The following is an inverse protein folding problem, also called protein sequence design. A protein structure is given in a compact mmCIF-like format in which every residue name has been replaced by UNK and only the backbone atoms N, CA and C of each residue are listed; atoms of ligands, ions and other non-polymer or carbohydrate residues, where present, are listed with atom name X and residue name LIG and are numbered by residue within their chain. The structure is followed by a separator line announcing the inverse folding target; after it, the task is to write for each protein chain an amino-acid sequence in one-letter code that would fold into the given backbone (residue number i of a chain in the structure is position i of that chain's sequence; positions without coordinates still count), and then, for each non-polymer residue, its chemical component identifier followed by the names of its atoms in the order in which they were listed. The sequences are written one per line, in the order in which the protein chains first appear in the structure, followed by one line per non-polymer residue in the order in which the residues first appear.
data_IF_349826954890
#
_entry.id   IF_349826954890
#
_cell.length_a   1.000
_cell.length_b   1.000
_cell.length_c   1.000
_cell.angle_alpha   90.00
_cell.angle_beta   90.00
_cell.angle_gamma   90.00
#
_symmetry.space_group_name_H-M   'P 1'
#
loop_
_entity.id
_entity.type
_entity.pdbx_description
1 polymer ?
#
# COMPACT_ATOMS: atom_id res chain seq x y z
N UNK A 1 -1.28 -42.67 8.14
CA UNK A 1 -2.61 -41.71 7.31
C UNK A 1 -3.14 -41.90 6.19
N UNK A 2 -4.51 -42.38 6.60
CA UNK A 2 -5.70 -42.75 5.26
C UNK A 2 -5.72 -41.34 4.29
N UNK A 3 -5.06 -41.59 3.62
CA UNK A 3 -5.74 -40.23 2.12
C UNK A 3 -7.32 -40.88 1.62
N UNK A 4 -8.06 -39.55 1.78
CA UNK A 4 -9.41 -39.75 1.23
C UNK A 4 -9.38 -39.22 -0.52
N UNK A 5 -9.25 -39.74 -1.43
CA UNK A 5 -9.05 -39.54 -2.70
C UNK A 5 -10.43 -39.27 -3.43
N UNK A 6 -10.69 -38.34 -3.93
CA UNK A 6 -12.20 -38.21 -5.41
C UNK A 6 -11.76 -37.41 -6.36
N UNK A 7 -12.34 -38.02 -7.43
CA UNK A 7 -12.48 -37.29 -8.71
C UNK A 7 -13.46 -36.03 -8.43
N UNK A 8 -14.00 -35.77 -8.28
CA UNK A 8 -15.24 -35.10 -8.34
C UNK A 8 -16.26 -35.15 -6.38
N UNK A 9 -16.55 -33.89 -6.22
CA UNK A 9 -17.48 -33.80 -5.48
C UNK A 9 -18.82 -32.71 -6.20
N UNK A 10 -20.21 -33.40 -6.04
CA UNK A 10 -21.37 -32.50 -6.34
C UNK A 10 -22.58 -32.75 -5.49
N UNK A 11 -22.73 -32.17 -5.11
CA UNK A 11 -24.52 -31.96 -4.03
C UNK A 11 -25.15 -33.07 -5.15
N UNK A 12 -25.99 -33.50 -3.72
CA UNK A 12 -26.76 -34.81 -3.95
C UNK A 12 -27.48 -34.79 -5.73
N UNK A 13 -27.79 -33.66 -5.96
CA UNK A 13 -28.80 -33.08 -7.16
C UNK A 13 -27.70 -32.93 -8.35
N UNK A 14 -26.93 -33.20 -8.36
CA UNK A 14 -25.35 -32.47 -9.17
C UNK A 14 -25.44 -31.57 -10.06
N UNK A 15 -25.98 -30.28 -9.23
CA UNK A 15 -26.15 -29.04 -10.17
C UNK A 15 -25.60 -28.32 -9.22
N UNK A 16 -25.39 -28.18 -8.06
CA UNK A 16 -24.36 -27.11 -7.56
C UNK A 16 -23.35 -27.54 -6.88
N UNK A 17 -22.45 -26.69 -6.84
CA UNK A 17 -20.75 -26.74 -5.80
C UNK A 17 -21.09 -27.47 -4.67
N UNK A 18 -20.76 -28.47 -3.90
CA UNK A 18 -20.79 -28.57 -2.38
C UNK A 18 -20.50 -27.65 -1.87
N UNK A 19 -21.13 -27.23 -0.80
CA UNK A 19 -20.63 -26.63 0.50
C UNK A 19 -19.67 -27.29 1.22
N UNK A 20 -18.88 -26.63 1.65
CA UNK A 20 -17.66 -27.17 2.56
C UNK A 20 -17.64 -26.11 3.83
N UNK A 21 -17.93 -26.65 5.37
CA UNK A 21 -18.08 -25.60 6.48
C UNK A 21 -16.93 -26.46 7.08
N UNK A 22 -16.55 -25.45 8.08
CA UNK A 22 -15.37 -25.92 8.80
C UNK A 22 -14.05 -25.48 8.07
N UNK A 23 -12.63 -25.77 9.14
CA UNK A 23 -11.57 -25.64 8.59
C UNK A 23 -11.10 -26.07 7.65
N UNK A 24 -10.99 -25.64 6.23
CA UNK A 24 -10.37 -26.74 5.01
C UNK A 24 -8.93 -26.31 4.40
N UNK A 25 -7.78 -26.98 4.35
CA UNK A 25 -6.34 -26.56 4.32
C UNK A 25 -6.70 -27.29 2.65
N UNK A 26 -6.38 -26.39 1.73
CA UNK A 26 -6.25 -26.84 0.47
C UNK A 26 -4.51 -26.75 0.16
N UNK A 27 -3.82 -27.98 -0.24
CA UNK A 27 -3.04 -27.90 -0.91
C UNK A 27 -2.46 -28.44 -2.63
N UNK A 28 -2.45 -27.33 -3.02
CA UNK A 28 -2.08 -27.94 -4.74
C UNK A 28 -1.98 -26.71 -5.07
N UNK A 29 -1.40 -26.81 -6.77
CA UNK A 29 -1.56 -25.74 -7.65
C UNK A 29 -2.34 -25.69 -8.70
N UNK A 30 -3.53 -26.47 -8.97
CA UNK A 30 -4.63 -26.37 -9.42
C UNK A 30 -5.75 -25.28 -8.69
N UNK A 31 -5.85 -24.01 -9.14
CA UNK A 31 -6.85 -22.87 -8.10
C UNK A 31 -8.25 -23.51 -7.90
N UNK A 32 -8.19 -23.49 -7.00
CA UNK A 32 -9.83 -23.91 -6.30
C UNK A 32 -10.27 -22.20 -6.30
N UNK A 33 -11.10 -21.72 -7.11
CA UNK A 33 -11.69 -20.87 -7.12
C UNK A 33 -12.76 -20.72 -5.35
N UNK A 34 -12.66 -19.81 -4.69
CA UNK A 34 -13.32 -20.15 -3.09
C UNK A 34 -14.16 -19.11 -3.75
N UNK A 35 -15.67 -19.25 -3.38
CA UNK A 35 -17.02 -18.62 -3.43
C UNK A 35 -16.50 -17.28 -3.39
N UNK A 36 -16.44 -15.82 -3.80
CA UNK A 36 -16.59 -14.75 -2.94
C UNK A 36 -14.90 -14.05 -3.87
N UNK A 37 -14.32 -14.78 -4.78
CA UNK A 37 -13.07 -14.33 -5.01
C UNK A 37 -12.00 -15.20 -4.86
N UNK A 38 -10.70 -14.77 -5.38
CA UNK A 38 -8.95 -15.06 -4.55
C UNK A 38 -8.93 -14.37 -3.18
N UNK A 39 -8.66 -15.65 -3.22
CA UNK A 39 -8.09 -16.01 -1.30
C UNK A 39 -7.12 -15.01 -0.86
N UNK A 40 -6.43 -14.55 -2.35
CA UNK A 40 -4.80 -13.40 -1.71
C UNK A 40 -5.90 -11.70 -1.42
N UNK A 41 -7.38 -11.47 -1.67
CA UNK A 41 -8.43 -10.28 -1.22
C UNK A 41 -8.67 -10.30 0.06
N UNK A 42 -8.71 -11.66 0.89
CA UNK A 42 -8.78 -11.74 2.15
C UNK A 42 -8.01 -11.43 3.32
N UNK A 43 -6.63 -11.47 3.43
CA UNK A 43 -6.07 -11.20 3.73
C UNK A 43 -5.84 -10.40 5.20
N UNK A 44 -6.42 -8.98 4.93
CA UNK A 44 -6.49 -7.81 5.73
C UNK A 44 -7.91 -7.53 6.46
N UNK A 45 -9.14 -8.54 5.97
CA UNK A 45 -10.13 -8.72 6.74
C UNK A 45 -10.96 -7.29 5.86
N UNK A 46 -10.13 -6.64 5.06
CA UNK A 46 -10.79 -5.50 4.60
C UNK A 46 -11.35 -4.38 4.87
N UNK A 47 -10.41 -4.46 6.00
CA UNK A 47 -9.99 -2.83 6.73
C UNK A 47 -9.19 -1.99 6.16
N UNK A 48 -9.80 -0.81 5.88
CA UNK A 48 -9.30 0.69 5.68
C UNK A 48 -8.44 1.23 7.09
N UNK A 49 -7.17 1.32 7.13
CA UNK A 49 -6.31 1.87 7.57
C UNK A 49 -5.84 3.28 7.34
N UNK A 50 -5.95 4.30 8.32
CA UNK A 50 -5.59 5.74 8.31
C UNK A 50 -4.88 5.91 9.73
N UNK A 51 -3.30 6.26 9.43
CA UNK A 51 -2.68 6.78 10.73
C UNK A 51 -1.92 8.56 10.07
N UNK A 52 -1.40 9.00 11.52
CA UNK A 52 -1.36 10.24 11.87
C UNK A 52 -2.34 11.51 10.99
N UNK A 53 -1.63 12.29 11.23
CA UNK A 53 -2.72 13.67 10.48
C UNK A 53 -2.28 15.05 10.88
N UNK A 54 -2.90 15.74 10.64
CA UNK A 54 -2.65 16.95 11.23
C UNK A 54 -2.33 17.43 12.54
N UNK A 55 -1.54 18.47 12.97
CA UNK A 55 -0.78 18.06 14.21
C UNK A 55 0.23 17.75 14.07
N UNK A 56 0.76 16.41 13.53
CA UNK A 56 1.63 15.34 13.93
C UNK A 56 1.24 14.57 14.66
N UNK A 57 -0.26 14.16 14.63
CA UNK A 57 -0.34 12.76 15.72
C UNK A 57 -0.08 11.51 15.46
N UNK A 58 0.20 10.34 16.40
CA UNK A 58 0.51 9.05 16.14
C UNK A 58 -0.78 8.37 15.74
N UNK A 59 -1.97 8.91 16.15
CA UNK A 59 -3.35 8.10 16.45
C UNK A 59 -3.36 6.94 14.52
N UNK A 60 -3.58 6.04 15.32
CA UNK A 60 -4.28 4.94 13.90
C UNK A 60 -5.94 4.85 13.77
N UNK A 61 -6.26 5.09 13.33
CA UNK A 61 -7.78 4.80 12.69
C UNK A 61 -7.91 3.39 12.02
N UNK A 62 -9.32 2.93 12.06
CA UNK A 62 -9.37 1.71 11.16
C UNK A 62 -10.79 1.94 10.76
N UNK A 63 -11.56 1.33 9.61
CA UNK A 63 -12.68 1.20 8.96
C UNK A 63 -13.00 -0.26 8.86
N UNK A 64 -13.89 -1.00 8.72
CA UNK A 64 -14.37 -2.25 8.57
C UNK A 64 -14.68 -1.81 6.85
N UNK A 65 -14.24 -1.94 5.44
CA UNK A 65 -14.63 -1.63 3.74
C UNK A 65 -16.14 -2.41 4.14
N UNK A 66 -16.29 -3.57 3.87
CA UNK A 66 -17.20 -4.03 3.46
C UNK A 66 -18.31 -3.88 4.82
N UNK A 67 -18.82 -3.39 5.71
CA UNK A 67 -19.64 -3.01 6.50
C UNK A 67 -19.62 -1.44 7.10
N UNK A 68 -20.76 -0.77 6.76
CA UNK A 68 -20.82 0.54 7.50
C UNK A 68 -20.98 0.71 8.66
N UNK A 69 -20.45 1.87 9.18
CA UNK A 69 -19.80 1.95 10.46
C UNK A 69 -18.81 3.51 11.07
N UNK A 70 -18.58 3.88 12.05
CA UNK A 70 -17.44 4.90 12.56
C UNK A 70 -15.99 4.25 12.45
N UNK A 71 -14.97 4.89 12.35
CA UNK A 71 -13.85 4.84 12.46
C UNK A 71 -13.77 4.17 14.39
N UNK A 72 -12.67 3.03 14.05
CA UNK A 72 -12.27 2.87 15.41
C UNK A 72 -10.64 2.51 15.66
N UNK A 73 -10.53 2.86 16.57
CA UNK A 73 -8.80 2.71 17.47
C UNK A 73 -8.49 1.60 16.94
N UNK A 74 -7.03 1.72 16.01
CA UNK A 74 -6.16 0.80 15.68
C UNK A 74 -4.97 0.52 16.79
N UNK A 75 -4.60 1.95 16.73
CA UNK A 75 -3.23 1.80 17.66
C UNK A 75 -2.46 3.11 17.50
N UNK A 76 -1.11 3.08 17.05
CA UNK A 76 -0.49 4.15 17.53
C UNK A 76 0.86 4.03 16.59
N UNK A 77 1.35 5.26 15.69
CA UNK A 77 2.63 4.64 14.95
C UNK A 77 3.48 5.12 15.76
N UNK A 78 4.87 4.66 15.92
CA UNK A 78 5.88 5.37 16.43
C UNK A 78 6.30 6.43 16.38
N UNK A 79 6.48 7.54 15.72
CA UNK A 79 6.20 8.56 15.34
C UNK A 79 5.12 9.62 14.95
N UNK A 80 4.76 10.68 15.92
CA UNK A 80 3.54 11.08 15.50
C UNK A 80 3.96 12.04 14.09
N UNK A 81 2.83 12.14 12.47
CA UNK A 81 3.40 12.76 11.80
C UNK A 81 2.23 12.63 11.17
N UNK A 82 2.73 13.84 9.87
CA UNK A 82 2.01 14.43 8.67
C UNK A 82 2.15 14.37 7.63
N UNK A 83 1.43 14.35 6.45
CA UNK A 83 2.15 14.40 5.02
C UNK A 83 3.08 13.10 4.40
N UNK A 84 2.77 11.96 5.62
CA UNK A 84 3.10 10.62 5.28
C UNK A 84 2.48 9.88 4.25
N UNK A 85 3.58 9.30 3.44
CA UNK A 85 2.37 8.25 2.14
C UNK A 85 2.25 6.75 3.06
N UNK A 86 1.48 6.09 2.46
CA UNK A 86 1.29 4.44 3.24
C UNK A 86 0.51 3.28 1.77
N UNK A 87 1.37 2.23 1.64
CA UNK A 87 1.41 1.38 1.19
C UNK A 87 0.92 0.15 1.99
N UNK A 88 0.54 -0.63 1.14
CA UNK A 88 -0.30 -2.07 1.85
C UNK A 88 -0.19 -3.47 0.89
N UNK A 89 0.09 -4.69 1.06
CA UNK A 89 -0.03 -5.48 1.13
C UNK A 89 -2.01 -6.16 1.45
N UNK A 90 -1.76 -7.56 1.26
CA UNK A 90 -3.29 -8.48 1.98
C UNK A 90 -2.85 -8.81 3.77
N UNK A 91 -1.91 -8.36 3.75
CA UNK A 91 -1.28 -8.73 5.57
C UNK A 91 -0.73 -7.93 5.93
N UNK A 92 -0.18 -6.04 5.57
CA UNK A 92 0.50 -5.56 6.28
C UNK A 92 0.19 -4.28 5.65
N UNK A 93 0.49 -3.32 6.59
CA UNK A 93 -0.12 -1.49 5.94
C UNK A 93 1.49 -1.22 6.64
N UNK A 94 1.83 -0.45 5.58
CA UNK A 94 3.50 0.13 6.15
C UNK A 94 3.28 1.82 5.86
N UNK A 95 3.65 2.88 6.55
CA UNK A 95 2.86 4.03 7.08
C UNK A 95 4.56 4.89 6.73
N UNK A 96 4.99 6.12 5.58
CA UNK A 96 6.37 5.92 5.04
C UNK A 96 6.77 7.62 5.02
N UNK A 97 8.02 7.92 6.13
CA UNK A 97 8.17 9.68 5.67
C UNK A 97 7.19 10.46 6.68
N UNK A 98 7.45 11.80 5.87
CA UNK A 98 6.44 12.69 6.49
C UNK A 98 6.95 13.60 7.26
N UNK A 99 6.31 14.81 7.93
CA UNK A 99 6.90 15.71 8.76
C UNK A 99 6.11 15.74 10.25
N UNK A 100 6.94 15.74 11.27
CA UNK A 100 7.06 15.54 12.98
C UNK A 100 7.21 16.63 13.12
N UNK A 101 6.14 17.14 13.80
CA UNK A 101 5.92 18.57 14.22
C UNK A 101 6.86 19.45 13.18
N UNK A 102 8.26 20.15 13.24
CA UNK A 102 8.27 20.80 12.27
C UNK A 102 9.68 20.26 11.28
N UNK A 103 9.79 19.22 11.93
CA UNK A 103 10.86 18.01 11.49
C UNK A 103 10.54 17.42 10.57
N UNK A 104 11.55 17.08 8.92
CA UNK A 104 10.95 16.35 8.01
C UNK A 104 11.63 14.85 8.82
N UNK A 105 10.76 13.30 8.72
CA UNK A 105 11.56 12.11 8.83
C UNK A 105 11.41 11.29 7.98
N UNK A 106 12.34 10.51 8.04
CA UNK A 106 12.75 9.14 7.15
C UNK A 106 12.17 8.01 7.92
N UNK A 107 11.28 7.91 9.01
CA UNK A 107 10.77 6.58 9.46
C UNK A 107 9.86 5.87 8.69
N UNK A 108 10.15 4.77 8.93
CA UNK A 108 9.13 3.92 8.26
C UNK A 108 8.29 2.94 9.34
N UNK A 109 6.91 3.00 9.67
CA UNK A 109 6.79 1.99 10.62
C UNK A 109 5.20 0.76 9.71
N UNK A 110 5.63 -0.28 9.99
CA UNK A 110 4.13 -0.78 9.60
C UNK A 110 3.27 -1.52 10.94
N UNK A 111 2.44 -2.17 10.31
CA UNK A 111 1.51 -2.33 11.39
C UNK A 111 0.90 -4.32 10.56
N UNK A 112 0.49 -4.91 10.90
CA UNK A 112 -0.31 -6.29 10.87
C UNK A 112 -1.80 -6.23 10.46
N UNK A 113 -2.45 -5.66 9.14
CA UNK A 113 -3.85 -5.55 9.21
C UNK A 113 -5.28 -6.44 10.04
N UNK A 114 -4.80 -7.98 10.35
CA UNK A 114 -5.25 -8.81 11.29
C UNK A 114 -5.74 -8.08 12.65
N UNK A 115 -4.94 -7.58 13.13
CA UNK A 115 -4.67 -7.26 14.61
C UNK A 115 -4.33 -6.05 14.51
N UNK A 116 -5.18 -5.14 16.00
CA UNK A 116 -4.80 -4.06 16.38
C UNK A 116 -3.84 -4.18 17.24
N UNK A 117 -2.98 -2.91 17.00
CA UNK A 117 -1.81 -2.52 17.65
C UNK A 117 -1.20 -1.53 17.66
N UNK A 118 -0.19 -1.28 18.32
CA UNK A 118 0.77 -0.21 17.55
C UNK A 118 1.61 -0.62 16.43
N UNK A 119 2.11 0.73 15.88
CA UNK A 119 2.81 0.04 14.39
C UNK A 119 4.34 -0.01 15.47
N UNK A 120 5.16 -1.15 14.24
CA UNK A 120 6.70 -1.54 14.68
C UNK A 120 7.51 -0.74 13.41
N UNK A 121 8.66 -0.64 14.14
CA UNK A 121 10.02 -0.38 13.19
C UNK A 121 10.31 -0.93 11.86
N UNK A 122 9.85 -0.63 10.46
CA UNK A 122 9.98 -1.25 9.37
C UNK A 122 11.26 -1.00 8.90
N UNK A 123 12.16 -0.19 8.88
CA UNK A 123 13.59 0.71 8.51
C UNK A 123 12.98 2.15 8.18
N UNK A 124 13.78 2.64 6.93
CA UNK A 124 13.56 4.14 6.89
C UNK A 124 14.12 4.91 5.37
N UNK A 125 13.76 5.58 4.82
CA UNK A 125 13.89 6.38 3.74
C UNK A 125 15.24 6.30 4.11
N UNK A 126 16.48 6.76 2.68
CA UNK A 126 17.30 7.06 2.64
C UNK A 126 17.28 8.28 2.36
N UNK A 127 16.63 9.48 2.96
CA UNK A 127 16.40 10.74 2.89
C UNK A 127 15.11 10.91 3.61
N UNK A 128 15.16 12.49 4.05
CA UNK A 128 14.04 12.71 4.64
C UNK A 128 12.93 13.51 3.52
N UNK A 129 11.91 12.68 3.65
CA UNK A 129 11.13 13.11 2.74
C UNK A 129 9.57 12.97 3.15
N UNK A 130 8.45 13.30 2.66
CA UNK A 130 6.77 12.94 2.21
C UNK A 130 6.36 13.86 1.45
N UNK A 131 4.76 13.82 1.64
CA UNK A 131 3.97 14.50 0.36
C UNK A 131 4.05 13.49 -0.70
N UNK A 132 4.73 12.37 -0.81
CA UNK A 132 4.67 11.86 -2.18
C UNK A 132 3.71 10.55 -2.59
N UNK A 133 3.69 10.69 -3.77
CA UNK A 133 2.68 9.36 -4.23
C UNK A 133 3.13 7.58 -3.80
N UNK A 134 2.16 7.24 -3.43
CA UNK A 134 2.13 5.66 -3.01
C UNK A 134 1.47 4.92 -3.91
N UNK A 135 1.92 3.86 -4.39
CA UNK A 135 1.29 2.55 -5.08
C UNK A 135 1.92 1.13 -4.74
N UNK A 136 1.16 0.52 -4.39
CA UNK A 136 1.57 -0.80 -4.07
C UNK A 136 0.97 -2.15 -5.10
N UNK A 137 1.26 -3.41 -4.88
CA UNK A 137 0.89 -4.62 -4.92
C UNK A 137 1.27 -5.26 -3.70
N UNK A 138 1.02 -7.05 -3.74
CA UNK A 138 1.10 -7.53 -2.73
C UNK A 138 2.75 -7.62 -2.17
N UNK A 139 3.35 -7.17 -3.13
CA UNK A 139 5.12 -7.66 -3.02
C UNK A 139 5.42 -6.60 -2.53
N UNK A 140 5.02 -5.38 -3.29
CA UNK A 140 6.12 -4.17 -3.13
C UNK A 140 5.25 -2.86 -2.60
N UNK A 141 5.80 -2.05 -2.12
CA UNK A 141 5.30 -1.15 -2.35
C UNK A 141 6.22 0.21 -2.61
N UNK A 142 6.15 1.41 -3.21
CA UNK A 142 6.50 2.01 -4.23
C UNK A 142 5.89 3.70 -3.76
N UNK A 143 6.84 4.47 -3.23
CA UNK A 143 6.87 6.28 -3.03
C UNK A 143 7.17 6.33 -4.33
N UNK A 144 7.13 7.10 -4.95
CA UNK A 144 7.31 8.74 -6.18
C UNK A 144 7.08 10.03 -5.74
N UNK A 145 8.38 10.67 -6.31
CA UNK A 145 8.76 11.71 -5.84
C UNK A 145 8.31 12.67 -4.65
N UNK A 146 7.59 13.21 -4.20
CA UNK A 146 7.96 14.48 -2.93
C UNK A 146 8.74 15.21 -2.74
N UNK A 147 8.35 15.59 -1.65
CA UNK A 147 9.52 16.59 -1.32
C UNK A 147 10.01 16.90 0.30
N UNK A 148 11.59 16.93 0.16
CA UNK A 148 12.48 16.74 1.56
C UNK A 148 12.56 18.35 1.85
N UNK A 149 13.40 19.34 2.76
CA UNK A 149 14.15 19.98 3.00
C UNK A 149 14.76 20.71 1.89
N UNK A 150 15.77 20.12 1.15
CA UNK A 150 16.36 20.62 0.10
C UNK A 150 15.23 20.96 -1.44
N UNK A 151 13.87 20.40 -1.56
CA UNK A 151 13.77 20.80 -2.12
C UNK A 151 12.07 19.57 -2.70
N UNK A 152 12.02 20.05 -4.30
CA UNK A 152 10.95 18.58 -4.63
C UNK A 152 12.07 17.63 -5.69
N UNK A 153 11.42 16.38 -5.60
CA UNK A 153 11.53 14.87 -5.98
C UNK A 153 11.20 14.35 -7.51
N UNK A 154 11.91 13.82 -7.57
CA UNK A 154 11.55 13.13 -9.03
C UNK A 154 11.45 11.11 -8.56
N UNK A 155 12.66 11.17 -7.82
CA UNK A 155 12.86 9.63 -7.87
C UNK A 155 12.02 8.47 -7.05
N UNK A 156 11.98 7.20 -7.51
CA UNK A 156 11.04 6.69 -6.75
C UNK A 156 11.67 5.56 -6.06
N UNK A 157 11.24 4.97 -4.10
CA UNK A 157 11.92 4.27 -3.84
C UNK A 157 10.63 3.12 -3.54
N UNK A 158 11.10 1.98 -3.40
CA UNK A 158 10.32 0.60 -3.36
C UNK A 158 11.13 -0.03 -1.90
N UNK A 159 10.20 -0.64 -1.33
CA UNK A 159 10.12 -1.60 -0.35
C UNK A 159 9.35 -2.85 -0.88
N UNK A 160 10.02 -4.08 -0.06
CA UNK A 160 9.41 -5.72 -0.01
C UNK A 160 8.27 -5.29 1.30
N UNK A 161 7.34 -5.48 0.88
CA UNK A 161 6.18 -5.24 2.53
C UNK A 161 6.56 -6.20 3.11
N UNK A 162 7.10 -7.59 2.51
CA UNK A 162 7.15 -8.88 3.72
C UNK A 162 8.14 -8.74 4.63
N UNK A 163 8.89 -8.27 4.16
CA UNK A 163 10.19 -7.69 4.74
C UNK A 163 10.92 -6.83 5.50
N UNK A 164 10.88 -6.59 6.43
CA UNK A 164 11.69 -5.28 6.93
C UNK A 164 12.59 -5.07 6.46
N UNK A 165 13.41 -3.23 6.23
CA UNK A 165 14.67 -2.87 5.32
C UNK A 165 13.98 -1.93 5.49
N UNK A 166 15.10 -0.90 4.85
CA UNK A 166 15.38 0.12 4.07
C UNK A 166 14.97 0.31 3.06
N UNK A 167 14.09 1.47 2.17
CA UNK A 167 14.30 1.47 0.55
C UNK A 167 15.33 1.36 0.03
N UNK A 168 14.82 1.06 -1.20
CA UNK A 168 16.20 0.95 -1.96
C UNK A 168 15.53 2.05 -3.42
N UNK A 169 16.78 1.96 -4.58
CA UNK A 169 16.09 3.09 -5.80
C UNK A 169 15.30 1.80 -6.59
N UNK A 170 13.98 2.22 -6.90
CA UNK A 170 12.93 2.05 -8.22
C UNK A 170 13.48 2.58 -9.33
N UNK A 171 13.69 4.17 -9.84
CA UNK A 171 13.77 4.59 -11.00
C UNK A 171 13.26 6.01 -10.72
N UNK A 172 13.05 6.34 -11.58
CA UNK A 172 12.18 8.06 -11.95
C UNK A 172 10.88 8.10 -12.18
N UNK A 173 10.48 9.50 -11.66
CA UNK A 173 8.97 9.97 -12.45
C UNK A 173 9.75 10.90 -13.43
N UNK A 174 9.07 10.18 -14.86
CA UNK A 174 9.18 11.66 -15.97
C UNK A 174 8.82 13.07 -15.44
N UNK A 175 8.23 13.55 -14.40
CA UNK A 175 8.34 14.79 -13.87
C UNK A 175 8.25 14.82 -12.41
N UNK A 176 9.24 15.55 -12.06
CA UNK A 176 8.81 16.41 -10.68
C UNK A 176 7.47 16.25 -10.02
N UNK A 177 7.25 15.36 -9.14
CA UNK A 177 5.84 15.57 -8.45
C UNK A 177 5.96 15.76 -7.07
N UNK A 178 5.67 16.63 -6.57
CA UNK A 178 5.46 16.88 -5.40
C UNK A 178 4.36 17.30 -5.20
N UNK A 179 3.77 16.43 -3.80
CA UNK A 179 2.48 16.70 -3.11
C UNK A 179 1.16 16.02 -3.61
N UNK A 180 1.17 14.80 -3.24
CA UNK A 180 -0.43 13.57 -3.10
C UNK A 180 -0.89 14.15 -3.87
N UNK A 181 -0.88 13.63 -5.44
CA UNK A 181 -1.39 13.16 -6.66
C UNK A 181 -2.35 12.39 -6.11
N UNK A 182 -3.50 12.00 -6.87
CA UNK A 182 -3.97 10.91 -6.88
C UNK A 182 -3.24 9.75 -7.13
N UNK A 183 -3.49 8.16 -6.34
CA UNK A 183 -2.67 7.34 -7.16
C UNK A 183 -3.47 6.12 -7.04
N UNK A 184 -3.47 4.66 -7.87
CA UNK A 184 -3.87 3.54 -8.01
C UNK A 184 -3.05 2.90 -8.49
N UNK A 185 -3.62 1.55 -7.87
CA UNK A 185 -2.84 0.69 -8.48
C UNK A 185 -3.34 -1.26 -8.97
N UNK A 186 -2.67 -1.50 -9.96
CA UNK A 186 -3.30 -3.29 -10.38
C UNK A 186 -1.99 -4.31 -9.71
N UNK A 187 -2.41 -5.29 -9.41
CA UNK A 187 -1.06 -5.69 -9.13
C UNK A 187 0.29 -6.10 -10.09
N UNK A 188 0.17 -5.08 -11.36
CA UNK A 188 1.23 -5.47 -12.40
C UNK A 188 1.63 -3.75 -12.59
N UNK A 189 0.70 -2.89 -12.16
CA UNK A 189 0.84 -1.71 -13.02
C UNK A 189 0.39 -0.52 -11.22
N UNK A 190 0.93 0.42 -11.25
CA UNK A 190 1.15 1.97 -10.54
C UNK A 190 0.87 3.09 -11.60
N UNK A 191 -0.08 3.52 -11.20
CA UNK A 191 -0.86 5.01 -11.64
C UNK A 191 -0.63 6.17 -10.69
N UNK A 192 0.22 7.11 -11.05
CA UNK A 192 0.45 8.60 -10.17
C UNK A 192 -0.41 9.34 -10.92
N UNK A 193 -1.04 10.23 -10.30
CA UNK A 193 -2.05 11.19 -11.59
C UNK A 193 -1.99 13.01 -10.64
N UNK A 194 -1.70 13.81 -11.73
CA UNK A 194 -1.86 14.51 -10.87
C UNK A 194 -1.04 15.17 -10.21
N UNK A 195 -1.07 16.33 -8.72
CA UNK A 195 0.15 17.09 -8.48
C UNK A 195 0.23 18.73 -8.42
N UNK A 196 1.47 19.07 -8.29
CA UNK A 196 2.26 20.08 -8.66
C UNK A 196 3.59 20.23 -8.48
N UNK A 197 4.38 20.63 -9.35
CA UNK A 197 5.76 21.32 -9.27
C UNK A 197 6.04 22.28 -9.41
N UNK A 198 7.31 22.52 -9.30
CA UNK A 198 7.91 23.92 -9.49
C UNK A 198 8.30 24.15 -10.92
N UNK A 199 7.85 25.50 -11.65
CA UNK A 199 8.30 25.64 -12.62
C UNK A 199 8.99 26.84 -13.07
N UNK A 200 10.13 27.52 -13.36
CA UNK A 200 10.32 28.62 -13.22
C UNK A 200 10.03 29.65 -12.47
N UNK A 201 10.38 29.20 -10.88
CA UNK A 201 10.04 29.63 -9.63
C UNK A 201 8.31 29.91 -9.49
N UNK A 202 7.75 29.58 -10.16
CA UNK A 202 6.29 29.17 -9.69
C UNK A 202 5.85 27.93 -9.32
N UNK A 203 4.77 27.39 -8.49
CA UNK A 203 3.67 26.17 -8.22
C UNK A 203 3.41 25.91 -9.43
N UNK A 204 3.62 25.02 -10.16
CA UNK A 204 2.62 24.92 -11.55
C UNK A 204 1.44 23.19 -11.01
N UNK A 205 0.39 23.73 -11.29
CA UNK A 205 -0.62 22.18 -11.42
C UNK A 205 -0.40 21.50 -12.77
N UNK A 206 -0.13 20.11 -12.02
CA UNK A 206 0.57 19.15 -13.07
C UNK A 206 -1.29 18.30 -13.58
N UNK A 207 -1.31 17.98 -14.75
CA UNK A 207 -2.80 17.22 -15.03
C UNK A 207 -1.99 15.96 -15.95
N UNK A 208 -0.84 15.56 -15.58
CA UNK A 208 -0.28 14.51 -15.94
C UNK A 208 -0.31 13.35 -15.44
N UNK A 209 -0.53 12.26 -16.32
CA UNK A 209 -1.11 11.03 -15.53
C UNK A 209 0.25 10.07 -15.90
N UNK A 210 1.19 8.91 -15.13
CA UNK A 210 2.14 8.55 -15.47
C UNK A 210 1.81 6.97 -15.02
N UNK A 211 2.61 6.17 -15.14
CA UNK A 211 2.39 4.76 -14.98
C UNK A 211 4.04 4.15 -14.59
N UNK A 212 4.30 3.03 -13.63
CA UNK A 212 4.60 2.33 -14.03
C UNK A 212 4.93 0.88 -13.58
N UNK A 213 5.53 0.02 -14.24
CA UNK A 213 5.12 -1.59 -13.69
C UNK A 213 5.80 -1.77 -12.62
N UNK A 214 5.00 -2.44 -11.68
CA UNK A 214 5.27 -2.96 -10.36
C UNK A 214 5.95 -4.51 -10.49
N UNK A 215 5.97 -5.16 -11.16
CA UNK A 215 7.23 -6.38 -11.65
C UNK A 215 8.36 -5.83 -12.04
N UNK A 216 8.73 -5.05 -12.55
CA UNK A 216 10.20 -4.42 -12.55
C UNK A 216 10.64 -2.88 -12.50
N UNK A 217 11.94 -2.99 -11.67
CA UNK A 217 12.62 -1.86 -11.85
C UNK A 217 12.46 -0.93 -13.49
N UNK A 218 12.39 0.55 -13.12
CA UNK A 218 12.24 0.87 -14.38
C UNK A 218 11.70 2.58 -13.87
N UNK A 219 11.96 3.81 -14.74
CA UNK A 219 11.56 4.79 -14.71
C UNK A 219 9.83 4.72 -14.68
N UNK A 220 9.05 5.91 -14.33
CA UNK A 220 7.71 6.03 -15.10
C UNK A 220 7.57 6.84 -16.77
N UNK A 221 6.57 6.39 -17.21
CA UNK A 221 6.07 6.18 -18.59
C UNK A 221 4.86 7.34 -18.47
N UNK A 222 4.46 8.30 -19.29
CA UNK A 222 3.76 8.80 -19.79
C UNK A 222 2.46 7.74 -20.06
N UNK A 223 1.13 8.14 -19.26
CA UNK A 223 -0.46 7.54 -19.44
C UNK A 223 -1.20 8.13 -20.26
N UNK A 224 -0.86 9.57 -20.39
CA UNK A 224 -1.75 10.66 -20.67
C UNK A 224 -2.50 11.59 -19.86
N UNK A 225 -3.00 12.90 -20.14
CA UNK A 225 -3.82 13.97 -19.15
C UNK A 225 -5.47 13.59 -19.13
#
# INVERSE_FOLDING_TARGET
MSDFRIDKITNRVGDTGTQICGVTTFSGTSGMVMPGGPTEYRGGRGRGIQGGGSSSVDVMDYVEIATTGNAQDFGNLTVGRRSLGAVSSSTRGVFMGGVAGPAWVNTIDYVTISSQGGANDFGDLDSLNGRFSCVSNRLVGITGGGNDPSGYRSDMRYINIATTGDVSLWGELNDVLANQGACCSSPTRGIMMGGYAPRGGSTVYIDRIQYINLSSKGNGKDFGQ
#
